data_IF_732416154198
#
_entry.id   IF_732416154198
#
_cell.length_a   1.000
_cell.length_b   1.000
_cell.length_c   1.000
_cell.angle_alpha   90.00
_cell.angle_beta   90.00
_cell.angle_gamma   90.00
#
_symmetry.space_group_name_H-M   'P 1'
#
loop_
_entity.id
_entity.type
_entity.pdbx_description
1 polymer ?
#
# COMPACT_ATOMS: atom_id res chain seq x y z
N UNK A 1 47.10 52.15 19.97
CA UNK A 1 48.21 50.83 20.03
C UNK A 1 48.46 50.08 21.15
N UNK A 2 48.06 49.04 21.52
CA UNK A 2 47.32 47.51 20.57
C UNK A 2 46.31 47.36 20.41
N UNK A 3 45.35 46.83 19.56
CA UNK A 3 45.43 45.62 18.98
C UNK A 3 44.49 44.44 19.70
N UNK A 4 43.46 43.97 19.20
CA UNK A 4 43.24 42.23 19.30
C UNK A 4 41.15 42.58 19.91
N UNK A 5 40.16 42.02 19.11
CA UNK A 5 39.89 41.55 17.91
C UNK A 5 38.52 41.15 18.27
N UNK A 6 37.59 40.77 17.20
CA UNK A 6 36.11 40.39 17.40
C UNK A 6 35.92 39.07 17.36
N UNK A 7 35.38 38.99 18.34
CA UNK A 7 34.96 37.15 17.92
C UNK A 7 33.48 37.82 18.35
N UNK A 8 32.38 36.94 17.44
CA UNK A 8 31.38 35.89 18.29
C UNK A 8 32.03 34.39 17.15
N UNK A 9 32.02 33.36 17.74
CA UNK A 9 31.61 31.81 17.07
C UNK A 9 30.42 32.01 16.45
N UNK A 10 30.57 32.11 15.02
CA UNK A 10 29.12 31.71 14.69
C UNK A 10 29.51 30.56 13.54
N UNK A 11 29.23 29.15 14.76
CA UNK A 11 28.93 27.75 14.18
C UNK A 11 27.78 27.75 13.39
N UNK A 12 28.34 27.59 11.73
CA UNK A 12 26.97 27.71 10.67
C UNK A 12 26.61 26.02 11.25
N UNK A 13 25.77 25.62 12.06
CA UNK A 13 25.09 24.28 12.72
C UNK A 13 24.41 24.29 10.98
N UNK A 14 24.48 22.93 10.35
CA UNK A 14 23.00 22.37 9.97
C UNK A 14 22.69 22.94 8.26
N UNK A 15 22.84 21.99 7.48
CA UNK A 15 22.24 21.61 6.10
C UNK A 15 22.63 20.16 6.03
N UNK A 16 22.25 19.04 6.59
CA UNK A 16 22.06 18.06 6.37
C UNK A 16 21.24 17.81 4.72
N UNK A 17 21.73 17.46 3.53
CA UNK A 17 21.23 17.42 2.35
C UNK A 17 19.71 16.34 2.62
N UNK A 18 18.94 16.95 2.75
CA UNK A 18 17.36 16.26 2.95
C UNK A 18 16.81 15.49 1.88
N UNK A 19 17.80 14.71 1.04
CA UNK A 19 17.06 13.70 0.18
C UNK A 19 17.46 12.52 0.91
N UNK A 20 16.82 12.05 0.97
CA UNK A 20 16.33 10.80 1.71
C UNK A 20 14.96 10.71 2.55
N UNK A 21 14.02 10.70 1.49
CA UNK A 21 12.80 10.25 2.48
C UNK A 21 12.96 8.43 2.84
N UNK A 22 12.56 8.38 4.04
CA UNK A 22 12.85 7.48 4.82
C UNK A 22 12.06 6.25 4.03
N UNK A 23 12.81 5.07 3.36
CA UNK A 23 11.69 4.00 3.00
C UNK A 23 11.23 3.35 4.27
N UNK A 24 10.63 3.87 5.36
CA UNK A 24 10.14 3.42 6.34
C UNK A 24 8.68 2.59 6.14
N UNK A 25 8.93 1.45 6.32
CA UNK A 25 7.94 0.66 6.11
C UNK A 25 7.68 -0.01 4.69
N UNK A 26 8.49 0.14 4.58
CA UNK A 26 8.42 -0.96 2.75
C UNK A 26 9.89 -2.14 2.91
N UNK A 27 9.40 -3.31 2.81
CA UNK A 27 10.13 -4.35 2.34
C UNK A 27 10.40 -5.18 1.49
N UNK A 28 11.15 -5.59 0.67
CA UNK A 28 11.45 -6.31 -0.65
C UNK A 28 10.37 -7.75 -0.20
N UNK A 29 9.43 -8.40 -1.63
CA UNK A 29 9.21 -9.60 -1.18
C UNK A 29 10.14 -10.31 -1.32
N UNK A 30 9.87 -11.91 -0.27
CA UNK A 30 10.67 -12.62 -0.35
C UNK A 30 11.09 -13.82 -1.88
N UNK A 31 10.06 -13.56 -2.64
CA UNK A 31 9.90 -13.94 -4.05
C UNK A 31 10.25 -13.17 -4.91
N UNK A 32 9.53 -12.38 -5.16
CA UNK A 32 9.93 -11.04 -6.47
C UNK A 32 10.67 -10.16 -6.11
N UNK A 33 11.43 -9.69 -4.77
CA UNK A 33 12.11 -9.18 -4.74
C UNK A 33 11.82 -7.43 -4.50
N UNK A 34 10.71 -7.25 -5.39
CA UNK A 34 9.73 -5.75 -5.37
C UNK A 34 9.83 -5.49 -4.11
N UNK A 35 9.89 -3.97 -4.01
CA UNK A 35 9.70 -3.74 -2.52
C UNK A 35 7.86 -2.85 -2.39
N UNK A 36 7.62 -3.82 -1.77
CA UNK A 36 5.97 -4.01 -0.83
C UNK A 36 5.72 -2.86 0.40
N UNK A 37 4.86 -2.42 -0.23
CA UNK A 37 4.25 -1.53 1.58
C UNK A 37 3.44 -2.18 2.27
N UNK A 38 3.96 -1.25 3.68
CA UNK A 38 3.19 -1.75 4.70
C UNK A 38 1.66 -2.43 4.61
N UNK A 39 1.01 -3.21 5.20
CA UNK A 39 -0.06 -3.09 5.54
C UNK A 39 -0.80 -4.24 7.12
N UNK A 40 -1.76 -3.47 7.37
CA UNK A 40 -2.16 -3.80 8.91
C UNK A 40 -2.51 -4.82 8.88
N UNK A 41 -2.22 -5.41 9.83
CA UNK A 41 -3.02 -7.03 10.86
C UNK A 41 -4.31 -7.23 10.49
N UNK A 42 -5.48 -6.37 11.06
CA UNK A 42 -6.82 -5.98 10.26
C UNK A 42 -6.70 -6.06 9.00
N UNK A 43 -6.41 -5.79 8.00
CA UNK A 43 -5.96 -6.19 6.89
C UNK A 43 -6.36 -7.52 6.11
N UNK A 44 -5.15 -7.94 7.01
CA UNK A 44 -4.90 -9.73 5.95
C UNK A 44 -6.14 -10.40 6.84
N UNK A 45 -6.73 -9.92 8.13
CA UNK A 45 -7.74 -10.66 8.90
C UNK A 45 -8.85 -10.71 7.92
N UNK A 46 -8.90 -9.81 7.58
CA UNK A 46 -10.78 -9.72 6.69
C UNK A 46 -10.37 -10.20 5.48
N UNK A 47 -8.73 -10.65 4.76
CA UNK A 47 -9.06 -11.22 3.48
C UNK A 47 -8.39 -12.82 3.14
N UNK A 48 -8.43 -13.50 4.70
CA UNK A 48 -7.91 -14.32 4.60
C UNK A 48 -9.49 -15.21 4.50
N UNK A 49 -9.63 -16.61 3.82
CA UNK A 49 -10.58 -16.90 3.50
C UNK A 49 -10.89 -18.13 5.06
N UNK A 50 -9.88 -18.51 5.59
CA UNK A 50 -10.03 -18.86 7.11
C UNK A 50 -9.38 -18.46 8.57
N UNK A 51 -9.60 -16.95 8.09
CA UNK A 51 -8.64 -16.37 9.75
C UNK A 51 -8.32 -17.32 11.17
N UNK A 52 -9.34 -18.05 11.56
CA UNK A 52 -9.56 -18.89 12.27
C UNK A 52 -8.55 -19.78 12.42
N UNK A 53 -8.31 -20.43 11.06
CA UNK A 53 -7.22 -21.80 11.35
C UNK A 53 -5.88 -21.27 10.96
N UNK A 54 -4.94 -20.16 11.11
CA UNK A 54 -4.18 -19.33 10.98
C UNK A 54 -3.51 -18.46 12.02
N UNK A 55 -2.38 -18.61 13.02
CA UNK A 55 -2.08 -17.76 13.34
C UNK A 55 -1.41 -16.35 12.51
N UNK A 56 -2.14 -15.77 12.93
CA UNK A 56 -1.99 -14.03 12.81
C UNK A 56 -1.11 -13.45 13.74
N UNK A 57 0.08 -12.80 13.42
CA UNK A 57 0.65 -12.34 14.68
C UNK A 57 0.63 -10.47 15.08
N UNK A 58 0.86 -10.18 15.90
CA UNK A 58 0.34 -8.78 15.84
C UNK A 58 1.22 -8.46 15.58
N UNK A 59 1.62 -7.83 14.09
CA UNK A 59 3.02 -7.26 13.74
C UNK A 59 2.50 -6.37 12.44
N UNK A 60 3.50 -5.63 11.87
CA UNK A 60 3.69 -5.65 10.21
C UNK A 60 3.46 -6.43 9.33
N UNK A 61 2.54 -6.33 8.40
CA UNK A 61 2.73 -7.60 7.49
C UNK A 61 3.24 -6.25 6.17
N UNK A 62 3.13 -6.71 4.69
CA UNK A 62 3.64 -6.35 3.67
C UNK A 62 2.51 -6.41 2.39
N UNK A 63 2.20 -5.90 1.69
CA UNK A 63 1.55 -6.06 0.38
C UNK A 63 2.35 -6.17 -0.78
N UNK A 64 2.33 -7.41 -1.57
CA UNK A 64 3.12 -7.86 -2.62
C UNK A 64 2.06 -7.26 -3.96
N UNK A 65 2.61 -6.39 -4.57
CA UNK A 65 1.40 -6.04 -5.85
C UNK A 65 2.39 -6.36 -7.03
N UNK A 66 3.24 -7.04 -7.21
CA UNK A 66 3.38 -7.78 -8.47
C UNK A 66 2.86 -8.20 -9.08
N UNK A 67 1.96 -8.05 -10.11
CA UNK A 67 1.23 -9.22 -10.51
C UNK A 67 1.67 -10.46 -11.23
N UNK A 68 2.90 -11.06 -11.69
CA UNK A 68 3.51 -12.22 -11.85
C UNK A 68 3.87 -12.86 -10.37
N UNK A 69 3.91 -12.40 -9.26
CA UNK A 69 4.14 -12.73 -8.20
C UNK A 69 2.70 -13.85 -7.26
N UNK A 70 2.67 -15.71 -6.71
CA UNK A 70 1.87 -16.07 -6.27
C UNK A 70 1.75 -14.90 -4.90
N UNK A 71 2.13 -14.39 -4.35
CA UNK A 71 2.78 -14.02 -2.68
C UNK A 71 1.45 -12.82 -2.72
N UNK A 72 0.27 -12.88 -2.05
CA UNK A 72 -0.22 -11.47 -1.92
C UNK A 72 0.25 -10.59 -0.41
N UNK A 73 0.61 -11.52 0.51
CA UNK A 73 0.87 -10.89 1.82
C UNK A 73 2.23 -11.58 2.17
N UNK A 74 3.03 -11.06 3.51
CA UNK A 74 4.02 -11.57 3.12
C UNK A 74 4.59 -10.89 5.07
N UNK A 75 5.48 -11.37 6.11
CA UNK A 75 5.29 -10.84 7.40
C UNK A 75 7.06 -10.52 7.55
N UNK A 76 7.47 -9.50 8.75
CA UNK A 76 8.60 -9.39 8.85
C UNK A 76 10.01 -10.74 8.72
N UNK A 77 9.45 -11.94 8.97
CA UNK A 77 10.25 -13.05 9.57
C UNK A 77 10.21 -13.96 7.72
N UNK A 78 9.29 -12.74 6.41
CA UNK A 78 9.21 -14.21 5.12
C UNK A 78 8.48 -15.13 5.13
N UNK A 79 7.39 -15.09 6.24
CA UNK A 79 6.49 -16.22 6.03
C UNK A 79 5.20 -15.33 4.92
N UNK A 80 4.72 -16.21 4.32
CA UNK A 80 4.37 -15.89 2.72
C UNK A 80 2.79 -16.26 3.07
N UNK A 81 2.10 -15.57 2.30
CA UNK A 81 0.06 -15.47 2.29
C UNK A 81 0.38 -15.56 0.78
N UNK A 82 -0.08 -16.39 -0.07
CA UNK A 82 -0.78 -16.42 -1.75
C UNK A 82 -2.41 -16.42 -1.60
N UNK A 83 -2.44 -16.01 -2.90
CA UNK A 83 -3.74 -15.79 -3.49
C UNK A 83 -4.79 -16.53 -3.09
N UNK A 84 -4.45 -18.06 -2.90
CA UNK A 84 -5.30 -19.34 -2.53
C UNK A 84 -5.63 -19.43 -1.23
N UNK A 85 -5.04 -18.59 -0.35
CA UNK A 85 -5.49 -18.71 1.23
C UNK A 85 -6.49 -16.81 1.40
N UNK A 86 -6.72 -16.60 0.31
CA UNK A 86 -7.62 -15.66 0.43
C UNK A 86 -8.99 -16.13 0.34
N UNK A 87 -9.53 -14.90 0.60
CA UNK A 87 -11.45 -14.95 -0.11
C UNK A 87 -11.65 -14.24 -1.12
N UNK A 88 -10.47 -13.40 -0.70
CA UNK A 88 -11.01 -11.86 -1.59
C UNK A 88 -10.61 -12.26 -3.09
N UNK A 89 -10.42 -12.09 -4.17
CA UNK A 89 -9.79 -11.91 -5.20
C UNK A 89 -8.88 -11.11 -5.59
N UNK A 90 -7.49 -11.10 -5.63
CA UNK A 90 -6.81 -9.73 -5.73
C UNK A 90 -6.30 -9.64 -6.78
N UNK A 91 -7.59 -8.40 -7.43
CA UNK A 91 -7.47 -7.61 -8.77
C UNK A 91 -5.79 -7.39 -9.60
N UNK A 92 -4.44 -7.11 -8.33
CA UNK A 92 -3.13 -6.87 -9.43
C UNK A 92 -2.87 -8.19 -9.80
N UNK A 93 -3.46 -9.28 -9.39
CA UNK A 93 -2.97 -10.77 -9.34
C UNK A 93 -3.75 -11.00 -10.19
N UNK A 94 -4.60 -10.39 -10.79
CA UNK A 94 -6.23 -11.18 -11.67
C UNK A 94 -5.52 -10.24 -12.84
N UNK A 95 -6.05 -10.85 -14.15
CA UNK A 95 -5.42 -10.82 -15.47
C UNK A 95 -6.87 -10.10 -16.28
N UNK A 96 -6.49 -8.97 -16.78
CA UNK A 96 -7.21 -8.30 -17.72
C UNK A 96 -8.15 -7.40 -17.44
N UNK A 97 -9.09 -6.65 -18.25
CA UNK A 97 -10.48 -5.90 -17.57
C UNK A 97 -11.17 -5.74 -16.42
N UNK A 98 -11.58 -7.05 -16.32
CA UNK A 98 -12.50 -7.87 -15.25
C UNK A 98 -11.88 -7.67 -13.71
N UNK A 99 -10.36 -7.17 -13.28
CA UNK A 99 -9.34 -7.15 -12.70
C UNK A 99 -10.13 -6.51 -11.39
N UNK A 100 -10.42 -6.31 -10.13
CA UNK A 100 -10.86 -5.71 -9.64
C UNK A 100 -10.37 -4.54 -9.00
N UNK A 101 -10.28 -3.55 -9.32
CA UNK A 101 -9.90 -1.84 -9.19
C UNK A 101 -10.32 -1.37 -7.46
N UNK A 102 -11.94 -1.15 -7.70
CA UNK A 102 -12.54 -0.73 -6.05
C UNK A 102 -13.10 -1.63 -5.97
N UNK A 103 -12.43 -2.42 -4.59
CA UNK A 103 -13.17 -3.00 -3.95
C UNK A 103 -14.63 -2.65 -2.95
N UNK A 104 -14.53 -1.11 -3.00
CA UNK A 104 -15.52 -1.03 -1.97
C UNK A 104 -17.15 -1.10 -2.81
N UNK A 105 -17.18 -0.48 -4.34
CA UNK A 105 -18.03 -0.59 -5.36
C UNK A 105 -18.12 -1.41 -6.46
N UNK A 106 -17.25 -2.68 -6.17
CA UNK A 106 -17.27 -3.39 -7.17
C UNK A 106 -16.68 -3.37 -8.45
N UNK A 107 -15.50 -2.03 -8.57
CA UNK A 107 -15.56 -1.55 -10.21
C UNK A 107 -14.46 -2.21 -10.60
N UNK A 108 -14.42 -2.70 -11.78
CA UNK A 108 -12.99 -3.44 -12.11
C UNK A 108 -13.10 -2.37 -12.95
N UNK A 109 -11.09 -2.76 -13.37
CA UNK A 109 -10.44 -1.62 -14.47
C UNK A 109 -10.58 -1.40 -15.71
N UNK A 110 -11.77 -2.43 -16.68
CA UNK A 110 -12.11 -2.14 -17.45
C UNK A 110 -13.19 -1.30 -17.93
N UNK A 111 -14.24 -1.29 -16.67
CA UNK A 111 -15.37 -0.17 -16.13
C UNK A 111 -14.50 1.06 -15.94
N UNK A 112 -13.74 1.41 -15.30
CA UNK A 112 -13.22 2.00 -15.15
C UNK A 112 -12.32 3.05 -15.88
N UNK A 113 -11.40 2.79 -16.82
CA UNK A 113 -10.96 2.61 -18.26
C UNK A 113 -12.09 3.23 -19.32
N UNK A 114 -13.23 2.37 -19.49
CA UNK A 114 -14.57 2.62 -20.55
C UNK A 114 -15.20 4.14 -19.91
N UNK A 115 -15.42 4.55 -18.68
CA UNK A 115 -16.32 5.30 -18.17
C UNK A 115 -15.23 6.04 -16.96
N UNK A 116 -15.10 7.21 -17.80
CA UNK A 116 -14.73 8.29 -16.20
C UNK A 116 -15.24 9.10 -15.28
N UNK A 117 -16.75 8.42 -15.43
CA UNK A 117 -17.87 9.34 -14.31
C UNK A 117 -17.25 8.51 -13.10
N UNK A 118 -17.00 7.20 -13.51
CA UNK A 118 -16.61 6.21 -12.24
C UNK A 118 -16.05 6.49 -11.17
N UNK A 119 -14.56 7.75 -12.02
CA UNK A 119 -14.05 8.13 -11.00
C UNK A 119 -14.26 9.01 -10.11
N UNK A 120 -14.77 9.73 -10.83
CA UNK A 120 -15.70 10.96 -9.78
C UNK A 120 -16.86 10.64 -9.10
N UNK A 121 -18.16 9.92 -9.31
CA UNK A 121 -18.44 8.69 -8.38
C UNK A 121 -17.70 8.14 -6.79
N UNK A 122 -16.34 7.88 -7.27
CA UNK A 122 -15.84 6.99 -6.25
C UNK A 122 -15.50 8.26 -5.19
N UNK A 123 -14.70 9.13 -6.31
CA UNK A 123 -14.51 10.65 -5.23
C UNK A 123 -15.50 10.81 -4.41
N UNK A 124 -16.78 11.33 -4.82
CA UNK A 124 -17.83 11.80 -4.04
C UNK A 124 -18.28 10.72 -2.97
N UNK A 125 -18.45 9.56 -3.61
CA UNK A 125 -18.63 8.55 -2.28
C UNK A 125 -17.11 7.92 -1.00
N UNK A 126 -16.06 8.67 -1.19
CA UNK A 126 -15.01 8.19 -0.67
C UNK A 126 -14.96 9.82 0.65
N UNK A 127 -15.56 10.71 -0.52
CA UNK A 127 -15.92 12.13 0.53
C UNK A 127 -16.59 12.20 1.80
N UNK A 128 -17.73 11.54 1.26
CA UNK A 128 -18.88 11.15 1.77
C UNK A 128 -18.47 9.85 3.14
N UNK A 129 -17.29 9.11 3.19
CA UNK A 129 -17.10 8.55 3.78
C UNK A 129 -17.57 7.18 4.07
N UNK A 130 -18.16 7.06 2.80
CA UNK A 130 -19.24 5.47 2.39
C UNK A 130 -17.79 4.52 2.53
N UNK A 131 -16.42 4.78 1.68
CA UNK A 131 -15.40 3.87 1.61
C UNK A 131 -15.37 3.03 2.94
N UNK A 132 -14.82 1.93 2.99
CA UNK A 132 -14.05 1.06 3.73
C UNK A 132 -13.11 0.15 2.98
N UNK A 133 -12.33 1.34 2.15
CA UNK A 133 -10.61 0.82 1.60
C UNK A 133 -9.80 -0.14 3.03
N UNK A 134 -9.68 0.11 3.93
CA UNK A 134 -8.56 -0.78 4.95
C UNK A 134 -9.39 -2.18 5.25
N UNK A 135 -10.89 -2.30 4.74
CA UNK A 135 -11.34 -3.49 5.23
C UNK A 135 -11.18 -4.22 3.90
N UNK A 136 -11.57 -3.58 2.69
CA UNK A 136 -12.58 -3.72 1.69
C UNK A 136 -11.67 -4.22 0.77
N UNK A 137 -10.28 -3.41 0.98
CA UNK A 137 -9.08 -3.52 -0.16
C UNK A 137 -7.78 -4.14 -0.17
N UNK A 138 -7.58 -5.32 -0.49
CA UNK A 138 -6.19 -6.19 -0.04
C UNK A 138 -5.08 -5.49 0.37
N UNK A 139 -4.49 -4.04 -0.67
CA UNK A 139 -3.47 -3.43 -0.31
C UNK A 139 -3.96 -2.43 1.17
N UNK A 140 -5.08 -2.35 1.50
CA UNK A 140 -5.05 -1.29 3.15
C UNK A 140 -5.24 0.05 2.47
N UNK A 141 -5.26 0.55 0.86
CA UNK A 141 -5.25 1.57 0.62
C UNK A 141 -6.33 2.06 -0.31
N UNK A 142 -6.58 3.53 0.07
CA UNK A 142 -7.71 3.83 -1.31
C UNK A 142 -7.37 3.41 -2.30
N UNK A 143 -8.42 2.90 -3.24
CA UNK A 143 -8.54 2.18 -4.54
C UNK A 143 -8.27 3.42 -5.51
N UNK A 144 -8.56 4.71 -5.30
CA UNK A 144 -8.10 6.37 -6.38
C UNK A 144 -7.08 6.39 -6.83
N UNK A 145 -6.01 5.88 -5.74
CA UNK A 145 -4.99 5.63 -5.86
C UNK A 145 -3.97 4.87 -7.64
N UNK A 146 -4.86 3.48 -7.75
CA UNK A 146 -4.24 2.99 -8.53
C UNK A 146 -5.72 3.02 -10.14
N UNK A 147 -6.60 4.27 -10.21
CA UNK A 147 -7.27 4.79 -11.16
C UNK A 147 -6.43 5.15 -11.91
N UNK A 148 -6.47 4.74 -13.60
CA UNK A 148 -5.74 5.20 -14.52
C UNK A 148 -5.57 7.08 -14.71
N UNK A 149 -4.68 7.00 -14.26
CA UNK A 149 -4.48 9.09 -15.10
C UNK A 149 -4.68 9.17 -16.61
N UNK A 150 -5.63 9.99 -16.82
CA UNK A 150 -5.47 10.33 -18.23
C UNK A 150 -4.53 11.08 -18.35
#
# INVERSE_FOLDING_TARGET
MPMLALGPFGGAAGMPDCCSGSRAGQRPCPVSGQLCAVVSRRTVLHHLQAPWSREVREQDYYFCDDPGCPVVYFDRDASTITAEALRTEVGVKALGLDATLCYCFGISFGAAADNPAIREFVVEQTQQGICACEARNPSGRCCLRDFPTR
#
